data_IF_978944984784
#
_entry.id   IF_978944984784
#
_cell.length_a   1.000
_cell.length_b   1.000
_cell.length_c   1.000
_cell.angle_alpha   90.00
_cell.angle_beta   90.00
_cell.angle_gamma   90.00
#
_symmetry.space_group_name_H-M   'P 1'
#
loop_
_entity.id
_entity.type
_entity.pdbx_description
1 polymer ?
#
# COMPACT_ATOMS: atom_id res chain seq x y z
N UNK A 1 -16.57 0.71 26.40
CA UNK A 1 -16.60 0.33 24.59
C UNK A 1 -15.52 0.42 24.44
N UNK A 2 -15.02 -0.50 23.06
CA UNK A 2 -13.65 0.38 22.66
C UNK A 2 -13.85 0.84 21.26
N UNK A 3 -12.73 1.86 21.23
CA UNK A 3 -13.36 1.86 19.78
C UNK A 3 -12.17 1.73 18.89
N UNK A 4 -12.61 1.31 17.62
CA UNK A 4 -11.68 0.69 16.58
C UNK A 4 -10.86 1.75 16.02
N UNK A 5 -10.23 1.83 15.95
CA UNK A 5 -8.96 2.72 14.93
C UNK A 5 -8.82 1.92 13.76
N UNK A 6 -8.34 2.66 12.54
CA UNK A 6 -8.31 2.08 11.24
C UNK A 6 -7.13 3.02 11.13
N UNK A 7 -5.97 2.28 10.94
CA UNK A 7 -4.67 2.37 10.10
C UNK A 7 -4.63 2.71 8.55
N UNK A 8 -4.76 3.76 7.89
CA UNK A 8 -4.43 3.86 6.08
C UNK A 8 -3.06 4.07 6.05
N UNK A 9 -1.93 3.25 5.26
CA UNK A 9 -1.51 4.18 4.42
C UNK A 9 -0.99 4.20 3.05
N UNK A 10 -0.68 4.94 2.36
CA UNK A 10 -0.75 4.66 1.04
C UNK A 10 0.47 4.32 1.04
N UNK A 11 1.05 3.85 -0.29
CA UNK A 11 2.35 3.19 -0.90
C UNK A 11 2.37 3.20 -2.50
N UNK A 12 3.44 3.58 -2.79
CA UNK A 12 3.75 3.26 -4.56
C UNK A 12 4.47 2.39 -4.89
N UNK A 13 4.46 1.41 -5.76
CA UNK A 13 5.06 0.47 -6.40
C UNK A 13 6.35 1.16 -6.91
N UNK A 14 7.34 1.02 -6.72
CA UNK A 14 9.05 1.62 -7.13
C UNK A 14 9.34 0.71 -7.75
N UNK A 15 8.97 -0.76 -7.71
CA UNK A 15 10.25 -1.23 -8.75
C UNK A 15 9.56 -2.85 -8.22
N UNK A 16 9.39 -3.59 -9.44
CA UNK A 16 9.47 -5.29 -8.58
C UNK A 16 10.29 -6.28 -9.16
N UNK A 17 10.86 -7.11 -9.28
CA UNK A 17 11.66 -8.13 -10.07
C UNK A 17 10.78 -9.48 -10.08
N UNK A 18 9.36 -9.30 -9.84
CA UNK A 18 8.61 -10.38 -10.27
C UNK A 18 8.39 -11.67 -9.07
N UNK A 19 9.27 -11.03 -8.09
CA UNK A 19 9.20 -12.13 -6.73
C UNK A 19 8.87 -10.95 -5.25
N UNK A 20 9.79 -10.34 -5.76
CA UNK A 20 9.25 -8.84 -4.76
C UNK A 20 9.31 -7.58 -4.99
N UNK A 21 9.05 -6.82 -4.33
CA UNK A 21 8.11 -5.10 -5.04
C UNK A 21 8.83 -4.19 -3.93
N UNK A 22 9.62 -3.18 -4.28
CA UNK A 22 10.12 -2.57 -3.81
C UNK A 22 8.88 -1.23 -3.36
N UNK A 23 8.47 -0.90 -2.16
CA UNK A 23 7.22 -0.19 -2.47
C UNK A 23 7.65 1.38 -1.65
N UNK A 24 7.57 2.53 -1.58
CA UNK A 24 7.43 3.34 -0.61
C UNK A 24 6.33 4.11 -0.01
N UNK A 25 6.69 3.85 1.17
CA UNK A 25 5.01 3.89 1.93
C UNK A 25 5.08 5.37 2.39
N UNK A 26 4.06 6.01 2.89
CA UNK A 26 4.01 7.66 2.98
C UNK A 26 3.59 7.16 4.25
N UNK A 27 4.10 7.71 5.09
CA UNK A 27 3.96 7.60 6.82
C UNK A 27 3.70 8.73 6.92
N UNK A 28 3.14 9.22 8.26
CA UNK A 28 2.41 10.40 8.71
C UNK A 28 3.39 11.73 8.40
N UNK A 29 3.19 12.54 7.66
CA UNK A 29 3.61 13.73 7.17
C UNK A 29 4.18 14.48 8.69
N UNK A 30 3.40 14.61 9.29
CA UNK A 30 3.58 15.20 10.66
C UNK A 30 5.53 14.52 11.09
N UNK A 31 6.14 13.45 10.66
CA UNK A 31 6.55 12.89 11.72
C UNK A 31 7.89 13.39 11.12
N UNK A 32 8.33 14.19 9.72
CA UNK A 32 9.43 14.10 9.58
C UNK A 32 10.45 12.88 8.97
N UNK A 33 9.70 11.91 8.40
CA UNK A 33 9.93 11.09 8.42
C UNK A 33 10.53 10.55 7.12
N UNK A 34 9.70 11.24 6.28
CA UNK A 34 9.83 11.23 4.75
C UNK A 34 9.07 9.63 4.58
N UNK A 35 8.98 8.71 3.61
CA UNK A 35 8.88 7.89 2.60
C UNK A 35 9.55 6.95 3.67
N UNK A 36 9.12 5.96 3.65
CA UNK A 36 9.32 4.77 3.97
C UNK A 36 10.51 3.57 3.11
N UNK A 37 10.51 3.08 3.05
CA UNK A 37 11.38 1.68 1.84
C UNK A 37 11.24 0.91 2.21
N UNK A 38 10.34 -0.31 1.74
CA UNK A 38 10.60 -1.31 2.10
C UNK A 38 10.34 -2.59 0.99
N UNK A 39 10.27 -3.99 1.33
CA UNK A 39 10.46 -4.90 0.34
C UNK A 39 8.88 -6.13 0.53
N UNK A 40 8.62 -6.22 0.01
CA UNK A 40 6.88 -7.02 -0.15
C UNK A 40 6.96 -7.71 -1.19
N UNK A 41 6.53 -8.81 -0.96
CA UNK A 41 6.51 -10.23 -1.77
C UNK A 41 5.53 -9.84 -2.81
N UNK A 42 5.80 -10.06 -3.86
CA UNK A 42 4.46 -9.69 -5.07
C UNK A 42 2.97 -10.71 -4.71
N UNK A 43 3.73 -11.10 -4.29
CA UNK A 43 2.17 -12.37 -3.85
C UNK A 43 1.10 -11.74 -2.49
N UNK A 44 2.38 -10.99 -2.49
CA UNK A 44 1.07 -10.30 -1.17
C UNK A 44 -0.28 -9.17 -1.50
N UNK A 45 0.34 -8.88 -2.89
CA UNK A 45 -0.30 -8.31 -3.11
C UNK A 45 -2.01 -8.73 -4.01
N UNK A 46 -2.87 -8.03 -3.98
CA UNK A 46 -4.17 -9.19 -4.48
C UNK A 46 -4.18 -8.58 -6.02
N UNK A 47 -3.47 -7.68 -6.65
CA UNK A 47 -3.73 -7.11 -7.89
C UNK A 47 -2.26 -7.46 -8.88
N UNK A 48 -2.35 -7.33 -9.92
CA UNK A 48 -1.53 -6.75 -10.27
C UNK A 48 -0.07 -5.79 -10.32
N UNK A 49 0.82 -5.60 -9.71
CA UNK A 49 1.34 -4.63 -9.85
C UNK A 49 2.25 -4.39 -10.57
N UNK A 50 2.76 -2.81 -10.64
CA UNK A 50 3.70 -2.45 -12.05
C UNK A 50 3.96 -1.00 -11.26
N UNK A 51 5.31 -0.26 -12.01
CA UNK A 51 5.67 0.71 -11.29
C UNK A 51 4.97 2.10 -11.36
N UNK A 52 5.29 2.31 -9.95
CA UNK A 52 3.66 3.14 -10.09
C UNK A 52 2.83 2.88 -10.03
N UNK A 53 1.96 1.80 -9.17
CA UNK A 53 0.93 1.39 -9.38
C UNK A 53 1.00 2.15 -7.12
N UNK A 54 -0.33 2.56 -7.61
CA UNK A 54 -0.76 2.94 -6.03
C UNK A 54 -1.08 2.01 -5.36
N UNK A 55 -1.32 1.51 -3.72
CA UNK A 55 -1.90 0.88 -2.97
C UNK A 55 -2.00 1.45 -1.77
N UNK A 56 -2.98 0.43 -0.69
CA UNK A 56 -2.93 0.96 0.59
C UNK A 56 -2.90 -0.35 1.38
N UNK A 57 -2.32 0.02 2.70
CA UNK A 57 -2.32 -0.96 3.50
C UNK A 57 -2.90 -0.47 4.75
N UNK A 58 -4.03 -1.22 5.11
CA UNK A 58 -5.28 -1.13 5.57
C UNK A 58 -4.92 -1.68 7.04
N UNK A 59 -5.09 -1.65 8.32
CA UNK A 59 -4.97 -2.29 9.34
C UNK A 59 -6.03 -1.65 10.88
N UNK A 60 -6.89 -2.79 11.03
CA UNK A 60 -7.48 -2.33 12.37
C UNK A 60 -7.23 -2.65 13.48
N UNK A 61 -7.28 -1.78 14.51
CA UNK A 61 -6.56 -1.69 15.48
C UNK A 61 -6.02 -3.28 16.54
N UNK A 62 -7.04 -3.52 16.27
CA UNK A 62 -7.25 -5.09 17.14
C UNK A 62 -6.91 -5.80 16.45
N UNK A 63 -6.31 -5.82 15.18
CA UNK A 63 -5.97 -7.12 14.50
C UNK A 63 -4.90 -6.97 13.96
N UNK A 64 -4.50 -8.09 13.94
CA UNK A 64 -2.63 -7.85 13.73
C UNK A 64 -2.47 -8.40 12.17
N UNK A 65 -3.43 -8.39 11.16
CA UNK A 65 -2.96 -8.74 9.79
C UNK A 65 -3.52 -7.72 9.08
N UNK A 66 -2.60 -7.28 8.11
CA UNK A 66 -3.20 -5.59 7.50
C UNK A 66 -3.74 -6.19 6.20
N UNK A 67 -4.73 -5.83 5.63
CA UNK A 67 -5.06 -5.73 4.34
C UNK A 67 -4.22 -4.72 3.11
N UNK A 68 -4.01 -5.39 1.79
CA UNK A 68 -3.81 -4.40 1.07
C UNK A 68 -4.59 -4.17 0.28
N UNK A 69 -4.81 -3.15 0.00
CA UNK A 69 -6.10 -2.58 -1.26
C UNK A 69 -5.34 -2.24 -2.15
N UNK A 70 -5.76 -2.47 -3.70
CA UNK A 70 -5.08 -2.18 -4.86
C UNK A 70 -6.38 -0.59 -5.15
N UNK A 71 -5.28 0.19 -5.24
CA UNK A 71 -6.23 1.26 -6.00
C UNK A 71 -6.83 0.61 -7.35
N UNK A 72 -8.12 0.91 -7.18
CA UNK A 72 -8.35 0.81 -8.73
C UNK A 72 -8.01 1.63 -9.74
N UNK A 73 -7.86 1.31 -11.05
CA UNK A 73 -7.75 1.82 -12.02
C UNK A 73 -9.13 2.54 -12.93
N UNK A 74 -8.28 3.69 -12.97
CA UNK A 74 -9.52 4.31 -14.22
C UNK A 74 -9.87 3.77 -15.19
N UNK A 75 -11.22 3.37 -15.14
CA UNK A 75 -11.72 3.04 -16.54
C UNK A 75 -11.15 3.72 -17.84
N UNK A 76 -10.93 3.48 -18.63
CA UNK A 76 -10.09 4.40 -19.73
C UNK A 76 -11.33 5.34 -20.33
N UNK A 77 -10.99 6.72 -19.79
CA UNK A 77 -12.26 7.08 -20.41
C UNK A 77 -11.82 7.93 -21.57
N UNK A 78 -10.83 7.69 -21.81
CA UNK A 78 -10.43 7.98 -23.76
C UNK A 78 -11.48 7.50 -24.47
N UNK A 79 -12.50 6.95 -24.04
CA UNK A 79 -12.93 6.49 -25.01
C UNK A 79 -14.31 7.36 -25.67
#
# INVERSE_FOLDING_TARGET
>A
MTALKVFILAGTIDSHDGQFATVELNLNPATNGGPAVAVMPVAAFPCEIYEGKVFYVVKLSELEDAVIICQKEKPDESR
#
